data_IF_445521395677
#
_entry.id   IF_445521395677
#
_cell.length_a   1.000
_cell.length_b   1.000
_cell.length_c   1.000
_cell.angle_alpha   90.00
_cell.angle_beta   90.00
_cell.angle_gamma   90.00
#
_symmetry.space_group_name_H-M   'P 1'
#
loop_
_entity.id
_entity.type
_entity.pdbx_description
1 polymer ?
#
# COMPACT_ATOMS: atom_id res chain seq x y z
N UNK A 1 18.33 7.97 16.47
CA UNK A 1 18.29 7.70 15.24
C UNK A 1 16.70 7.41 14.84
N UNK A 2 16.25 8.28 13.70
CA UNK A 2 14.48 7.52 13.41
C UNK A 2 14.36 6.03 12.76
N UNK A 3 13.59 5.62 13.60
CA UNK A 3 13.78 4.00 12.72
C UNK A 3 13.48 4.05 11.57
N UNK A 4 14.41 3.28 10.93
CA UNK A 4 14.10 3.16 9.05
C UNK A 4 13.12 2.24 9.47
N UNK A 5 11.83 1.60 8.39
CA UNK A 5 11.30 0.96 8.08
C UNK A 5 11.23 0.72 6.47
N UNK A 6 11.14 -0.54 6.45
CA UNK A 6 11.49 -1.43 4.81
C UNK A 6 10.35 -0.92 4.26
N UNK A 7 10.31 -0.45 2.93
CA UNK A 7 9.38 0.17 2.03
C UNK A 7 9.07 -0.51 0.61
N UNK A 8 8.51 -0.45 -0.02
CA UNK A 8 8.47 -1.20 -1.62
C UNK A 8 7.69 0.34 -2.21
N UNK A 9 7.74 0.69 -3.48
CA UNK A 9 6.96 1.51 -4.40
C UNK A 9 5.64 0.95 -5.14
N UNK A 10 4.32 1.06 -4.58
CA UNK A 10 3.41 0.88 -5.20
C UNK A 10 3.04 1.47 -5.90
N UNK A 11 1.92 1.46 -6.98
CA UNK A 11 1.61 3.07 -7.84
C UNK A 11 0.03 3.18 -7.68
N UNK A 12 -0.12 4.15 -8.38
CA UNK A 12 -1.82 4.52 -8.29
C UNK A 12 -2.80 3.61 -8.55
N UNK A 13 -2.67 2.84 -9.40
CA UNK A 13 -3.54 1.86 -9.95
C UNK A 13 -3.17 0.41 -9.08
N UNK A 14 -2.26 0.39 -8.01
CA UNK A 14 -2.31 -0.50 -6.69
C UNK A 14 -3.12 -0.18 -6.09
N UNK A 15 -2.74 1.27 -5.61
CA UNK A 15 -3.60 2.17 -4.58
C UNK A 15 -5.61 1.96 -4.96
N UNK A 16 -5.44 2.33 -6.42
CA UNK A 16 -7.22 2.18 -6.78
C UNK A 16 -7.59 0.66 -6.92
N UNK A 17 -7.01 -0.58 -6.83
CA UNK A 17 -6.97 -1.99 -6.48
C UNK A 17 -7.18 -2.06 -5.36
N UNK A 18 -6.69 -2.06 -4.28
CA UNK A 18 -6.48 -2.00 -2.87
C UNK A 18 -8.04 -1.31 -2.68
N UNK A 19 -8.29 -0.04 -3.06
CA UNK A 19 -9.84 0.58 -2.33
C UNK A 19 -10.59 0.57 -2.84
N UNK A 20 -10.92 -0.74 -4.29
CA UNK A 20 -11.74 -1.72 -4.73
C UNK A 20 -11.96 -2.70 -3.87
N UNK A 21 -10.98 -3.36 -3.49
CA UNK A 21 -11.15 -4.17 -2.69
C UNK A 21 -12.14 -4.48 -1.23
N UNK A 22 -10.93 -3.24 -0.24
CA UNK A 22 -11.18 -3.32 0.79
C UNK A 22 -12.70 -2.76 0.82
N UNK A 23 -13.56 -1.64 -0.21
CA UNK A 23 -14.77 -1.25 -0.09
C UNK A 23 -15.90 -2.90 -0.30
N UNK A 24 -15.10 -3.69 -1.12
CA UNK A 24 -16.31 -4.82 -1.02
C UNK A 24 -16.25 -5.59 -0.06
N UNK A 25 -14.81 -5.60 0.35
CA UNK A 25 -14.49 -6.52 1.87
C UNK A 25 -15.71 -6.11 2.80
N UNK A 26 -15.52 -4.79 2.98
CA UNK A 26 -16.23 -3.72 4.02
C UNK A 26 -17.80 -3.75 3.34
N UNK A 27 -18.73 -3.86 2.83
CA UNK A 27 -19.15 -3.88 2.66
C UNK A 27 -20.32 -5.37 2.42
N UNK A 28 -19.11 -6.47 2.43
CA UNK A 28 -19.73 -7.61 2.63
C UNK A 28 -19.73 -8.08 4.54
N UNK A 29 -18.64 -7.14 5.04
CA UNK A 29 -18.35 -7.85 6.59
C UNK A 29 -19.69 -6.85 7.10
N UNK A 30 -20.43 -6.08 6.39
CA UNK A 30 -21.18 -5.12 7.56
C UNK A 30 -22.52 -5.75 7.53
N UNK A 31 -22.76 -6.56 6.42
CA UNK A 31 -23.92 -7.76 6.87
C UNK A 31 -24.10 -8.61 7.47
N UNK A 32 -22.56 -8.89 8.27
CA UNK A 32 -22.22 -9.88 9.13
C UNK A 32 -22.74 -9.47 10.36
N UNK A 33 -21.85 -7.92 10.50
CA UNK A 33 -21.94 -7.84 12.07
C UNK A 33 -23.15 -6.66 12.85
N UNK A 34 -22.93 -6.82 13.96
CA UNK A 34 -23.78 -5.54 14.39
C UNK A 34 -23.12 -4.29 14.50
N UNK A 35 -24.09 -3.39 14.42
CA UNK A 35 -23.74 -1.51 14.24
C UNK A 35 -22.23 -1.50 15.63
N UNK A 36 -22.47 -2.02 16.51
CA UNK A 36 -21.42 -1.51 17.44
C UNK A 36 -19.90 -2.39 17.21
N UNK A 37 -19.98 -3.09 16.12
CA UNK A 37 -18.80 -3.68 15.63
C UNK A 37 -17.96 -3.05 14.55
N UNK A 38 -18.36 -1.63 14.15
CA UNK A 38 -17.59 -1.08 13.06
C UNK A 38 -16.43 -1.11 12.92
N UNK A 39 -15.29 -0.82 14.30
CA UNK A 39 -14.27 -0.65 14.24
C UNK A 39 -13.55 -2.13 14.11
N UNK A 40 -14.25 -3.23 14.37
CA UNK A 40 -14.09 -4.73 13.75
C UNK A 40 -13.87 -4.71 12.24
N UNK A 41 -14.91 -4.39 11.82
CA UNK A 41 -15.34 -4.25 10.52
C UNK A 41 -13.83 -3.20 9.65
N UNK A 42 -13.90 -2.09 10.12
CA UNK A 42 -12.57 -1.40 9.74
C UNK A 42 -11.57 -2.23 9.61
N UNK A 43 -11.08 -2.84 10.66
CA UNK A 43 -9.60 -3.54 10.93
C UNK A 43 -9.76 -4.30 9.54
N UNK A 44 -10.69 -5.51 9.61
CA UNK A 44 -11.31 -6.70 8.92
C UNK A 44 -11.17 -6.62 7.50
N UNK A 45 -11.67 -5.67 6.75
CA UNK A 45 -11.65 -4.81 5.71
C UNK A 45 -10.30 -4.35 4.99
N UNK A 46 -9.32 -4.36 6.19
CA UNK A 46 -8.57 -2.99 5.55
C UNK A 46 -8.58 -1.59 5.33
N UNK A 47 -9.66 -0.87 5.88
CA UNK A 47 -10.38 0.27 5.73
C UNK A 47 -9.20 0.92 6.59
N UNK A 48 -8.23 0.98 7.29
CA UNK A 48 -7.46 1.56 8.08
C UNK A 48 -6.15 1.37 7.24
N UNK A 49 -5.90 0.67 6.42
CA UNK A 49 -5.09 0.66 5.50
C UNK A 49 -5.13 1.52 4.81
N UNK A 50 -5.76 1.58 3.93
CA UNK A 50 -6.41 2.50 2.51
C UNK A 50 -6.26 4.11 3.36
N UNK A 51 -6.66 4.10 4.23
CA UNK A 51 -6.70 5.71 4.86
C UNK A 51 -5.35 6.07 5.02
N UNK A 52 -4.30 5.40 5.47
CA UNK A 52 -2.70 5.10 5.79
C UNK A 52 -2.21 5.34 4.35
N UNK A 53 -2.34 4.87 3.46
CA UNK A 53 -2.02 4.67 1.77
C UNK A 53 -2.91 5.70 0.97
N UNK A 54 -3.60 6.52 1.55
CA UNK A 54 -4.05 7.74 0.63
C UNK A 54 -3.27 9.08 1.00
N UNK A 55 -2.83 8.64 2.54
CA UNK A 55 -2.38 10.08 3.09
C UNK A 55 -1.01 10.01 2.41
N UNK A 56 -0.06 8.71 2.34
CA UNK A 56 1.34 8.70 1.88
C UNK A 56 0.97 9.08 0.48
N UNK A 57 0.25 8.70 -0.29
CA UNK A 57 -0.20 8.98 -2.03
C UNK A 57 -0.49 10.59 -2.40
N UNK A 58 -0.91 11.37 -1.25
CA UNK A 58 -1.06 12.47 -1.14
C UNK A 58 0.33 13.36 -1.10
N UNK A 59 1.13 12.43 -0.19
CA UNK A 59 2.27 12.83 0.42
C UNK A 59 3.64 12.84 -1.02
N UNK A 60 3.39 11.66 -1.47
CA UNK A 60 4.50 11.00 -2.97
C UNK A 60 4.05 12.23 -4.22
N UNK A 61 2.67 12.69 -4.16
CA UNK A 61 2.29 13.63 -5.36
C UNK A 61 2.74 14.93 -4.58
N UNK A 62 2.55 15.03 -3.61
CA UNK A 62 3.25 16.56 -3.31
C UNK A 62 4.46 16.82 -3.50
N UNK A 63 5.61 15.67 -3.59
CA UNK A 63 6.95 15.47 -3.29
C UNK A 63 7.57 15.14 -4.44
N UNK A 64 6.65 15.30 -6.04
CA UNK A 64 6.81 14.95 -7.37
C UNK A 64 7.17 13.69 -7.34
N UNK A 65 6.78 12.36 -6.39
CA UNK A 65 7.43 11.31 -6.33
C UNK A 65 6.33 10.36 -7.24
N UNK A 66 6.97 9.13 -8.01
CA UNK A 66 5.58 8.37 -8.80
C UNK A 66 5.14 7.42 -7.85
N UNK A 67 6.08 7.01 -6.83
CA UNK A 67 6.01 5.78 -6.33
C UNK A 67 4.86 5.79 -4.99
N UNK A 68 4.15 5.29 -4.39
CA UNK A 68 3.49 5.36 -2.96
C UNK A 68 4.41 4.11 -2.08
N UNK A 69 4.68 4.70 -1.06
CA UNK A 69 5.27 3.73 -0.39
C UNK A 69 4.45 3.02 0.54
N UNK A 70 4.24 1.35 0.56
CA UNK A 70 3.50 0.13 1.26
C UNK A 70 4.66 0.02 2.08
N UNK A 71 4.51 -0.16 3.61
CA UNK A 71 5.59 -0.67 4.71
C UNK A 71 5.46 -2.84 3.66
N UNK A 72 6.78 -3.37 4.28
CA UNK A 72 6.75 -4.75 3.95
C UNK A 72 6.17 -5.37 4.71
N UNK A 73 5.42 -5.06 6.26
CA UNK A 73 4.92 -5.55 7.07
C UNK A 73 2.72 -5.11 6.85
N UNK A 74 2.30 -4.49 6.21
CA UNK A 74 1.28 -4.20 5.36
C UNK A 74 0.84 -4.95 4.07
N UNK A 75 1.47 -6.29 3.73
CA UNK A 75 1.50 -7.07 2.81
C UNK A 75 0.69 -8.20 3.04
N UNK A 76 0.77 -7.93 5.04
CA UNK A 76 -0.29 -9.20 5.65
C UNK A 76 -1.47 -8.79 6.10
N UNK A 77 -1.25 -7.27 6.07
CA UNK A 77 -2.65 -6.66 6.07
C UNK A 77 -3.67 -6.84 5.02
N UNK A 78 -2.85 -6.86 3.48
CA UNK A 78 -3.19 -6.64 2.37
C UNK A 78 -3.74 -8.07 2.07
N UNK A 79 -3.09 -9.33 2.70
CA UNK A 79 -3.12 -10.96 2.37
C UNK A 79 -4.55 -11.43 3.21
N UNK A 80 -4.75 -10.56 4.60
CA UNK A 80 -5.95 -10.72 5.53
C UNK A 80 -7.56 -10.01 4.76
N UNK A 81 -7.19 -9.15 3.98
CA UNK A 81 -8.01 -8.51 3.52
C UNK A 81 -8.83 -9.41 1.99
N UNK A 82 -7.68 -10.25 1.62
CA UNK A 82 -8.14 -10.77 0.85
C UNK A 82 -8.88 -12.21 1.01
N UNK A 83 -8.39 -12.72 2.26
CA UNK A 83 -8.78 -13.86 2.83
C UNK A 83 -10.05 -13.80 3.35
N UNK A 84 -10.30 -12.26 4.13
CA UNK A 84 -11.73 -12.32 4.45
C UNK A 84 -12.68 -11.60 3.28
N UNK A 85 -12.32 -11.39 1.74
CA UNK A 85 -13.59 -11.37 0.71
C UNK A 85 -13.60 -12.54 0.34
N UNK A 86 -13.07 -13.10 0.50
CA UNK A 86 -12.96 -14.47 0.02
C UNK A 86 -13.92 -15.63 1.14
N UNK A 87 -13.95 -15.12 2.32
CA UNK A 87 -14.78 -15.99 3.48
C UNK A 87 -15.71 -15.73 3.95
N UNK A 88 -16.41 -13.91 3.50
CA UNK A 88 -17.54 -13.44 3.65
C UNK A 88 -18.22 -13.19 2.22
N UNK A 89 -18.21 -13.61 1.18
CA UNK A 89 -18.87 -14.02 -0.21
C UNK A 89 -18.76 -13.18 -1.14
N UNK A 90 -17.13 -12.63 -1.05
CA UNK A 90 -16.87 -11.17 -2.04
C UNK A 90 -16.96 -12.20 -3.87
N UNK A 91 -17.46 -10.88 -4.27
CA UNK A 91 -17.78 -11.15 -5.69
C UNK A 91 -16.24 -11.77 -6.58
N UNK A 92 -16.71 -12.58 -7.45
CA UNK A 92 -15.75 -13.39 -7.98
C UNK A 92 -14.42 -12.31 -8.68
N UNK A 93 -14.81 -11.50 -9.22
CA UNK A 93 -14.12 -10.53 -9.77
C UNK A 93 -13.16 -9.78 -9.03
N UNK A 94 -13.72 -9.83 -7.90
CA UNK A 94 -13.03 -8.23 -6.87
C UNK A 94 -11.89 -9.79 -5.94
N UNK A 95 -12.59 -10.56 -6.07
CA UNK A 95 -11.02 -11.68 -5.50
C UNK A 95 -10.34 -12.29 -6.42
N UNK A 96 -10.16 -12.04 -7.01
CA UNK A 96 -9.48 -11.86 -8.84
C UNK A 96 -8.15 -10.90 -8.83
N UNK A 97 -9.00 -9.89 -8.42
CA UNK A 97 -8.22 -8.49 -8.42
C UNK A 97 -7.71 -8.43 -6.84
N UNK A 98 -8.31 -8.88 -5.90
CA UNK A 98 -6.98 -9.11 -5.02
C UNK A 98 -5.72 -10.09 -4.77
N UNK A 99 -6.56 -11.04 -5.50
CA UNK A 99 -5.26 -12.05 -5.45
C UNK A 99 -4.22 -11.94 -6.60
N UNK A 100 -4.76 -11.36 -7.69
CA UNK A 100 -3.52 -9.88 -8.25
C UNK A 100 -2.89 -8.94 -7.82
N UNK A 101 -3.44 -8.30 -6.92
CA UNK A 101 -2.95 -7.18 -6.17
C UNK A 101 -1.64 -8.09 -5.09
N UNK A 102 -2.12 -9.05 -4.24
CA UNK A 102 -1.52 -10.05 -3.00
C UNK A 102 -0.20 -10.67 -3.82
N UNK A 103 -0.34 -10.66 -4.85
CA UNK A 103 0.90 -11.56 -5.51
C UNK A 103 1.90 -10.67 -6.27
N UNK A 104 1.54 -9.20 -6.90
CA UNK A 104 2.44 -8.50 -7.27
C UNK A 104 2.97 -7.99 -5.58
N UNK A 105 2.40 -7.30 -4.52
CA UNK A 105 2.54 -6.78 -3.88
C UNK A 105 3.96 -7.72 -3.14
N UNK A 106 3.58 -9.16 -2.83
CA UNK A 106 4.51 -10.01 -2.55
C UNK A 106 5.78 -10.08 -3.41
N UNK A 107 5.52 -9.91 -4.90
CA UNK A 107 6.99 -9.98 -5.15
C UNK A 107 7.80 -8.29 -5.21
N UNK A 108 7.01 -7.62 -4.90
CA UNK A 108 7.60 -6.37 -4.51
C UNK A 108 8.00 -5.65 -3.44
N UNK A 109 7.59 -6.67 -2.58
CA UNK A 109 8.15 -6.77 -1.01
C UNK A 109 9.31 -7.25 -0.55
N UNK A 110 9.91 -8.02 -1.86
CA UNK A 110 11.14 -8.64 -1.84
C UNK A 110 12.26 -8.04 -2.11
N UNK A 111 12.25 -6.96 -2.46
CA UNK A 111 13.19 -5.87 -3.14
C UNK A 111 12.45 -3.96 -2.60
N UNK A 112 12.77 -4.78 -0.73
CA UNK A 112 12.24 -3.28 0.23
C UNK A 112 13.51 -2.12 0.09
N UNK A 113 13.55 -0.40 0.15
CA UNK A 113 13.86 0.25 0.33
C UNK A 113 13.88 0.60 1.85
N UNK A 114 14.52 1.89 1.82
CA UNK A 114 14.73 2.31 2.98
C UNK A 114 13.66 3.73 3.15
N UNK A 115 12.65 3.26 4.15
CA UNK A 115 11.45 4.80 4.02
C UNK A 115 12.00 5.75 5.01
N UNK A 116 11.54 6.74 4.88
CA UNK A 116 11.88 7.91 5.85
C UNK A 116 10.61 8.61 5.96
N UNK A 117 10.28 9.03 7.10
CA UNK A 117 9.26 9.82 7.38
C UNK A 117 9.18 11.33 7.41
N UNK A 118 8.92 12.23 6.44
CA UNK A 118 8.88 13.71 6.46
C UNK A 118 7.40 14.56 6.86
N UNK A 119 7.49 14.77 7.55
CA UNK A 119 5.85 15.46 8.59
C UNK A 119 4.90 14.59 8.97
N UNK A 120 5.63 13.27 9.40
CA UNK A 120 4.66 12.49 9.69
C UNK A 120 4.76 10.63 8.90
N UNK A 121 4.36 11.58 7.50
CA UNK A 121 4.20 10.45 6.70
C UNK A 121 5.16 9.86 5.89
N UNK A 122 5.12 8.86 5.74
CA UNK A 122 6.04 7.81 5.60
C UNK A 122 6.39 8.20 3.52
N UNK A 123 7.51 8.26 3.08
CA UNK A 123 8.11 8.56 1.94
C UNK A 123 9.25 7.86 1.65
N UNK A 124 8.93 7.17 0.27
CA UNK A 124 10.27 6.78 -0.59
C UNK A 124 10.95 7.69 -0.76
N UNK A 125 12.95 7.32 -1.46
CA UNK A 125 13.74 8.74 -1.83
C UNK A 125 13.27 8.83 -3.49
N UNK A 126 13.41 9.84 -4.01
CA UNK A 126 13.11 9.76 -5.20
C UNK A 126 13.73 8.92 -6.11
N UNK A 127 13.67 7.99 -7.12
CA UNK A 127 14.59 7.19 -8.10
C UNK A 127 14.73 8.55 -9.13
N UNK A 128 15.72 9.32 -8.56
CA UNK A 128 16.57 10.32 -9.06
C UNK A 128 17.65 9.08 -10.39
N UNK A 129 17.53 9.37 -11.53
CA UNK A 129 18.39 8.60 -12.32
C UNK A 129 19.52 9.36 -11.76
N UNK A 130 21.06 8.16 -11.50
CA UNK A 130 22.15 8.61 -11.62
C UNK A 130 22.54 9.16 -12.38
N UNK A 131 22.47 9.94 -13.54
CA UNK A 131 22.86 10.90 -14.37
C UNK A 131 23.84 11.74 -14.14
N UNK A 132 24.43 11.76 -13.09
CA UNK A 132 25.40 13.36 -12.42
C UNK A 132 26.59 12.00 -11.29
N UNK A 133 26.66 11.01 -12.00
CA UNK A 133 27.89 10.12 -11.46
C UNK A 133 29.07 10.21 -12.61
N UNK A 134 28.41 10.32 -13.71
CA UNK A 134 29.52 10.40 -14.85
C UNK A 134 30.18 11.48 -15.24
N UNK A 135 29.09 12.64 -15.13
CA UNK A 135 29.51 14.25 -15.26
C UNK A 135 30.93 15.08 -15.11
N UNK A 136 31.12 14.60 -13.36
CA UNK A 136 32.10 14.93 -12.84
C UNK A 136 33.54 14.48 -13.06
N UNK A 137 34.03 13.73 -13.86
CA UNK A 137 35.19 13.37 -14.64
C UNK A 137 35.47 14.02 -15.41
N UNK A 138 36.17 15.51 -15.47
CA UNK A 138 36.86 16.40 -16.36
C UNK A 138 37.64 17.02 -14.60
N UNK A 139 38.64 17.51 -14.79
CA UNK A 139 39.05 18.02 -15.64
C UNK A 139 40.78 17.57 -16.26
N UNK A 140 41.43 17.92 -17.56
CA UNK A 140 42.67 18.01 -17.40
C UNK A 140 43.29 18.57 -18.79
#
# INVERSE_FOLDING_TARGET
MPAQRAAFAVTVEDLRTLERITRHARTQLVRHVHERDLDVVDEASGHWLLLTMSERAGAARALGHDGIPMLVEETEAVRAVVLNLESYGGETMALAEGYELLDRITLLSQLPRPATCVGGVLTLPDETPEVDALSAAGPS
#
